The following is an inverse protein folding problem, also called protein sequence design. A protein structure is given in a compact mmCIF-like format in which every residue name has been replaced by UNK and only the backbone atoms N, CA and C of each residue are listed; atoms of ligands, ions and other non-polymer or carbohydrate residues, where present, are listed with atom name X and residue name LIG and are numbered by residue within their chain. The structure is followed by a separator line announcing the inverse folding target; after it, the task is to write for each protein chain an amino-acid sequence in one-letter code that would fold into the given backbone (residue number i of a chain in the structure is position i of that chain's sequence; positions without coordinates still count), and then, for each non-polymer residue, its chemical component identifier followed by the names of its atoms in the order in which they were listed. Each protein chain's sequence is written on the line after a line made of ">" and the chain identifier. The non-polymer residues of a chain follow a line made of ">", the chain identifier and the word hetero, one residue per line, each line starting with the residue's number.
data_IF_540761106548
#
_entry.id   IF_540761106548
#
_cell.length_a   1.000
_cell.length_b   1.000
_cell.length_c   1.000
_cell.angle_alpha   90.00
_cell.angle_beta   90.00
_cell.angle_gamma   90.00
#
_symmetry.space_group_name_H-M   'P 1'
#
loop_
_entity.id
_entity.type
_entity.pdbx_description
1 polymer ?
#
# COMPACT_ATOMS: atom_id res chain seq x y z
N UNK A 1 69.67 -2.90 -27.25
CA UNK A 1 70.09 -1.43 -26.48
C UNK A 1 70.13 -0.65 -27.49
N UNK A 2 69.23 0.44 -27.85
CA UNK A 2 68.71 0.94 -26.87
C UNK A 2 68.01 2.26 -27.07
N UNK A 3 66.93 2.31 -28.03
CA UNK A 3 66.91 3.93 -28.76
C UNK A 3 65.67 4.63 -28.00
N UNK A 4 66.29 5.68 -27.57
CA UNK A 4 65.78 6.44 -26.37
C UNK A 4 64.77 7.12 -27.12
N UNK A 5 63.73 6.96 -26.95
CA UNK A 5 62.30 8.19 -26.65
C UNK A 5 62.32 9.39 -26.58
N UNK A 6 61.96 10.34 -27.02
CA UNK A 6 62.37 11.55 -26.48
C UNK A 6 60.68 12.19 -26.06
N UNK A 7 60.44 12.65 -24.54
CA UNK A 7 59.39 12.83 -24.36
C UNK A 7 58.51 13.39 -25.49
N UNK A 8 57.35 13.21 -25.38
CA UNK A 8 56.18 13.98 -26.37
C UNK A 8 56.03 15.31 -25.85
N UNK A 9 56.17 16.27 -27.24
CA UNK A 9 55.65 17.96 -26.46
C UNK A 9 54.51 18.04 -25.73
N UNK A 10 54.39 18.73 -25.00
CA UNK A 10 53.30 19.12 -23.72
C UNK A 10 52.65 19.93 -24.95
N UNK A 11 51.04 19.49 -25.24
CA UNK A 11 49.94 20.04 -26.23
C UNK A 11 49.86 21.30 -25.02
N UNK A 12 50.34 22.30 -24.67
CA UNK A 12 50.21 23.28 -24.25
C UNK A 12 48.48 24.02 -24.97
N UNK A 13 47.65 24.00 -24.08
CA UNK A 13 46.77 24.84 -25.04
C UNK A 13 47.13 26.25 -25.51
N UNK A 14 46.99 26.83 -26.69
CA UNK A 14 47.17 28.35 -26.48
C UNK A 14 45.99 28.98 -25.62
N UNK A 15 46.22 29.79 -24.84
CA UNK A 15 45.36 30.55 -23.97
C UNK A 15 45.35 32.09 -25.05
N UNK A 16 43.69 32.32 -25.52
CA UNK A 16 43.11 33.27 -25.86
C UNK A 16 42.62 33.43 -27.46
N UNK A 17 41.72 32.56 -27.65
CA UNK A 17 40.75 32.44 -28.61
C UNK A 17 39.21 32.01 -28.12
N UNK A 18 38.72 32.68 -26.77
CA UNK A 18 37.37 32.43 -26.79
C UNK A 18 36.45 33.10 -27.47
N UNK A 19 36.11 32.62 -28.69
CA UNK A 19 35.33 32.78 -29.61
C UNK A 19 34.34 32.13 -29.26
N UNK A 20 33.49 32.34 -28.51
CA UNK A 20 32.28 32.03 -27.71
C UNK A 20 31.39 31.53 -28.91
N UNK A 21 31.47 30.06 -29.16
CA UNK A 21 30.49 29.46 -29.75
C UNK A 21 29.98 28.70 -28.62
N UNK A 22 28.69 29.31 -27.85
CA UNK A 22 28.29 28.52 -26.91
C UNK A 22 26.63 27.82 -27.63
N UNK A 23 26.60 27.15 -28.06
CA UNK A 23 25.85 26.33 -28.40
C UNK A 23 24.85 26.17 -27.20
N UNK A 24 23.81 26.53 -27.05
CA UNK A 24 22.13 26.64 -26.40
C UNK A 24 22.71 25.24 -26.05
N UNK A 25 22.86 24.85 -24.80
CA UNK A 25 22.50 23.22 -24.26
C UNK A 25 21.19 23.31 -24.03
N UNK A 26 19.89 22.98 -25.14
CA UNK A 26 18.67 22.42 -24.97
C UNK A 26 18.93 21.22 -23.34
N UNK A 27 18.57 22.10 -22.25
CA UNK A 27 18.28 21.52 -20.90
C UNK A 27 17.05 21.04 -20.96
N UNK A 28 16.60 20.01 -20.96
CA UNK A 28 15.39 18.95 -20.86
C UNK A 28 15.63 19.37 -19.58
N UNK A 29 13.89 19.47 -19.14
CA UNK A 29 13.38 19.39 -17.41
C UNK A 29 13.42 17.63 -16.78
N UNK A 30 13.81 17.78 -16.07
CA UNK A 30 14.51 16.39 -15.01
C UNK A 30 13.19 16.00 -14.61
N UNK A 31 13.34 14.73 -14.71
CA UNK A 31 11.82 13.88 -14.61
C UNK A 31 11.74 13.15 -13.03
N UNK A 32 10.98 13.82 -12.26
CA UNK A 32 11.08 13.29 -11.01
C UNK A 32 9.71 12.50 -10.39
N UNK A 33 9.83 11.26 -9.61
CA UNK A 33 8.57 10.87 -8.73
C UNK A 33 8.12 11.72 -7.89
N UNK A 34 7.43 11.88 -7.90
CA UNK A 34 6.40 12.30 -6.44
C UNK A 34 5.32 11.28 -6.25
N UNK A 35 5.47 11.59 -4.72
CA UNK A 35 4.10 10.91 -3.93
C UNK A 35 3.73 11.10 -2.77
N UNK A 36 2.01 10.62 -2.70
CA UNK A 36 1.45 11.40 -1.69
C UNK A 36 1.69 10.89 -0.33
N UNK A 37 0.71 11.31 0.85
CA UNK A 37 0.65 10.51 1.52
C UNK A 37 -0.18 9.13 1.68
N UNK A 38 0.55 8.31 2.43
CA UNK A 38 -0.28 6.54 2.47
C UNK A 38 -1.91 7.08 3.38
N UNK A 39 -2.63 6.50 2.32
CA UNK A 39 -4.15 5.95 2.33
C UNK A 39 -4.11 5.44 4.19
N UNK A 40 -5.14 5.67 4.79
CA UNK A 40 -5.70 4.81 6.12
C UNK A 40 -5.80 3.40 5.21
N UNK A 41 -5.33 2.73 6.46
CA UNK A 41 -5.05 1.01 6.37
C UNK A 41 -6.74 0.49 5.80
N UNK A 42 -6.81 -0.47 4.86
CA UNK A 42 -7.87 -1.16 4.63
C UNK A 42 -8.54 -1.69 5.61
N UNK A 43 -8.19 -2.32 6.60
CA UNK A 43 -8.64 -2.72 7.54
C UNK A 43 -8.25 -1.67 8.53
N UNK A 44 -9.74 -1.92 10.34
CA UNK A 44 -9.50 -1.20 11.14
C UNK A 44 -8.63 -2.29 12.35
N UNK A 45 -8.51 -3.28 12.04
CA UNK A 45 -7.74 -4.36 13.05
C UNK A 45 -7.05 -5.27 11.92
N UNK A 46 -5.78 -5.95 12.28
CA UNK A 46 -5.45 -6.73 11.91
C UNK A 46 -4.74 -6.43 10.77
N UNK A 47 -3.81 -7.43 10.12
CA UNK A 47 -3.14 -6.76 8.70
C UNK A 47 -4.28 -6.62 7.71
N UNK A 48 -3.56 -5.27 7.07
CA UNK A 48 -4.50 -4.71 5.78
C UNK A 48 -3.18 -4.06 4.72
N UNK A 49 -3.91 -3.02 3.86
CA UNK A 49 -3.21 -2.41 2.71
C UNK A 49 -3.63 -1.35 3.15
N UNK A 50 -2.35 -0.19 2.80
CA UNK A 50 -2.55 1.17 2.57
C UNK A 50 -1.91 1.29 1.15
N UNK A 51 -2.44 2.31 0.29
CA UNK A 51 -2.06 3.06 -0.78
C UNK A 51 -1.47 4.17 -0.77
N UNK A 52 -0.83 4.35 -2.02
CA UNK A 52 -0.26 6.11 -1.79
C UNK A 52 -0.63 6.48 -3.53
N UNK A 53 -0.38 7.39 -3.81
CA UNK A 53 -0.46 7.93 -5.31
C UNK A 53 1.30 8.08 -5.39
N UNK A 54 1.37 7.36 -6.85
CA UNK A 54 2.88 7.71 -7.26
C UNK A 54 2.92 8.38 -8.86
N UNK A 55 3.36 9.62 -9.30
CA UNK A 55 3.14 9.99 -10.36
C UNK A 55 4.59 10.50 -10.65
N UNK A 56 5.07 10.55 -12.13
CA UNK A 56 6.33 10.90 -13.11
C UNK A 56 5.89 12.23 -13.50
N UNK A 57 6.58 13.73 -13.00
CA UNK A 57 6.74 15.00 -13.40
C UNK A 57 8.02 14.90 -14.05
N UNK A 58 8.00 15.90 -15.25
CA UNK A 58 9.08 16.63 -16.07
C UNK A 58 8.82 17.88 -16.16
N UNK A 59 9.85 18.91 -15.21
CA UNK A 59 9.55 19.69 -14.94
C UNK A 59 7.72 19.88 -14.55
N UNK A 60 7.04 20.74 -14.85
CA UNK A 60 5.48 20.89 -14.63
C UNK A 60 4.73 19.97 -14.97
N UNK A 61 4.95 18.67 -16.21
CA UNK A 61 4.36 18.23 -16.72
C UNK A 61 4.52 16.96 -15.95
N UNK A 62 3.16 16.17 -16.19
CA UNK A 62 2.36 14.98 -15.66
C UNK A 62 2.65 14.17 -16.79
N UNK A 63 4.04 12.92 -16.74
CA UNK A 63 4.58 12.41 -17.74
C UNK A 63 3.67 10.82 -17.32
N UNK A 64 3.11 10.51 -18.71
CA UNK A 64 1.76 9.68 -18.96
C UNK A 64 2.37 8.56 -19.63
N UNK A 65 3.60 8.68 -20.37
CA UNK A 65 3.87 7.71 -21.39
C UNK A 65 5.55 7.48 -20.85
N UNK A 66 5.88 5.70 -20.53
CA UNK A 66 6.69 5.16 -19.89
C UNK A 66 8.12 5.62 -20.41
N UNK A 67 8.84 6.99 -20.29
CA UNK A 67 10.31 7.18 -21.15
C UNK A 67 10.66 8.21 -19.96
N UNK A 68 9.92 8.73 -19.19
CA UNK A 68 10.85 10.21 -18.54
C UNK A 68 11.19 9.57 -17.13
N UNK A 69 10.22 9.01 -16.46
CA UNK A 69 11.13 8.50 -15.11
C UNK A 69 11.58 6.88 -15.25
N UNK A 70 12.61 6.60 -14.55
CA UNK A 70 13.33 5.10 -14.40
C UNK A 70 12.46 4.71 -13.35
N UNK A 71 11.58 3.23 -14.32
CA UNK A 71 11.41 2.56 -13.48
C UNK A 71 11.80 1.43 -12.25
N UNK A 72 13.19 1.66 -12.07
CA UNK A 72 13.73 0.81 -11.21
C UNK A 72 13.89 1.65 -9.79
N UNK A 73 13.67 3.20 -9.64
CA UNK A 73 13.30 4.24 -8.74
C UNK A 73 11.76 4.32 -8.38
N UNK A 74 11.11 3.38 -9.00
CA UNK A 74 9.60 3.85 -8.89
C UNK A 74 9.43 3.22 -7.72
N UNK A 75 8.98 4.66 -6.50
CA UNK A 75 7.96 3.60 -5.50
C UNK A 75 7.36 2.72 -5.09
N UNK A 76 6.89 2.46 -4.11
CA UNK A 76 5.54 1.69 -3.92
C UNK A 76 4.09 2.20 -4.24
N UNK A 77 3.07 1.85 -4.71
CA UNK A 77 1.80 2.52 -4.11
C UNK A 77 1.09 1.78 -3.05
N UNK A 78 1.34 0.99 -3.18
CA UNK A 78 0.85 -0.07 -2.23
C UNK A 78 2.02 -0.85 -0.96
N UNK A 79 1.63 -0.55 0.31
CA UNK A 79 2.48 -1.39 1.05
C UNK A 79 1.51 -2.09 2.34
N UNK A 80 1.71 -3.05 2.75
CA UNK A 80 0.69 -3.61 4.33
C UNK A 80 1.11 -2.85 5.45
N UNK A 81 -0.03 -3.19 6.17
CA UNK A 81 -0.09 -2.15 7.09
C UNK A 81 -0.83 -3.01 8.23
N UNK A 82 -0.20 -2.73 9.91
CA UNK A 82 -0.81 -3.97 11.14
C UNK A 82 -1.00 -2.88 11.99
N UNK A 83 -2.17 -3.21 12.52
CA UNK A 83 -2.73 -2.08 13.40
C UNK A 83 -2.71 -2.68 15.31
N UNK A 84 -4.13 -3.08 15.06
CA UNK A 84 -4.34 -4.13 16.81
C UNK A 84 -4.81 -5.41 15.73
N UNK A 85 -4.55 -6.11 17.07
CA UNK A 85 -5.06 -7.87 16.58
C UNK A 85 -6.88 -7.97 16.77
N UNK A 86 -7.10 -8.15 15.44
CA UNK A 86 -8.90 -7.92 15.56
C UNK A 86 -9.30 -9.23 17.05
N UNK A 87 -10.26 -8.69 17.46
CA UNK A 87 -10.88 -8.79 18.21
C UNK A 87 -11.49 -10.48 17.48
N UNK A 88 -10.96 -11.36 18.96
CA UNK A 88 -11.53 -12.58 18.35
C UNK A 88 -12.42 -13.22 19.25
N UNK A 89 -13.05 -12.56 19.96
CA UNK A 89 -14.54 -12.96 20.71
C UNK A 89 -15.52 -12.21 19.84
N UNK A 90 -16.57 -13.09 19.39
CA UNK A 90 -17.58 -12.68 18.97
C UNK A 90 -18.22 -11.94 20.44
N UNK A 91 -18.98 -11.12 20.27
CA UNK A 91 -19.16 -9.91 21.72
C UNK A 91 -20.33 -10.76 22.44
N UNK A 92 -19.82 -11.34 23.80
CA UNK A 92 -20.59 -11.96 24.25
C UNK A 92 -22.23 -12.31 24.56
N UNK A 93 -22.35 -11.06 24.33
CA UNK A 93 -24.02 -10.45 24.04
C UNK A 93 -24.60 -10.93 22.66
N UNK A 94 -23.96 -11.79 21.67
CA UNK A 94 -24.26 -12.41 20.58
C UNK A 94 -25.54 -13.43 20.58
N UNK A 95 -25.62 -13.85 22.23
CA UNK A 95 -26.90 -14.59 22.08
C UNK A 95 -27.94 -14.42 22.77
N UNK A 96 -28.57 -14.09 21.81
CA UNK A 96 -30.37 -13.74 22.00
C UNK A 96 -31.13 -14.39 21.69
N UNK A 97 -32.37 -14.72 22.16
CA UNK A 97 -33.29 -15.12 21.52
C UNK A 97 -33.95 -14.09 20.32
N UNK A 98 -34.46 -14.67 19.39
CA UNK A 98 -35.08 -14.18 17.85
C UNK A 98 -36.37 -13.66 18.32
N UNK A 99 -36.27 -12.29 18.62
CA UNK A 99 -38.13 -11.96 19.10
C UNK A 99 -39.16 -12.26 18.14
N UNK A 100 -38.61 -12.73 16.77
CA UNK A 100 -39.80 -13.65 16.24
C UNK A 100 -40.10 -15.35 16.54
N UNK A 101 -39.07 -15.48 16.96
CA UNK A 101 -39.10 -17.19 17.50
C UNK A 101 -40.02 -16.98 18.86
N UNK A 102 -40.95 -17.83 18.83
CA UNK A 102 -41.73 -18.67 19.90
C UNK A 102 -40.80 -19.86 21.05
N UNK A 103 -40.10 -19.12 21.80
CA UNK A 103 -39.02 -20.27 22.32
C UNK A 103 -39.61 -20.89 23.42
N UNK A 104 -40.42 -20.12 23.90
CA UNK A 104 -41.68 -20.90 25.29
C UNK A 104 -42.00 -22.10 24.60
N UNK A 105 -42.29 -22.16 23.17
CA UNK A 105 -42.83 -23.70 22.72
C UNK A 105 -41.77 -24.27 21.85
N UNK A 106 -40.74 -24.08 21.80
CA UNK A 106 -39.38 -25.02 21.30
C UNK A 106 -38.41 -25.42 22.44
N UNK A 107 -38.74 -24.82 24.07
CA UNK A 107 -38.53 -25.41 25.27
C UNK A 107 -39.72 -26.77 25.74
N UNK A 108 -40.88 -26.23 25.46
CA UNK A 108 -42.05 -27.18 25.84
C UNK A 108 -42.13 -28.09 25.50
N UNK A 109 -41.82 -27.60 23.76
CA UNK A 109 -41.56 -29.24 22.81
C UNK A 109 -40.12 -29.91 22.44
N UNK A 110 -39.44 -29.34 23.49
CA UNK A 110 -37.90 -30.28 23.33
C UNK A 110 -37.08 -29.89 22.26
N UNK A 111 -37.68 -28.60 21.30
CA UNK A 111 -37.05 -29.02 20.13
C UNK A 111 -35.29 -27.89 19.70
N UNK A 112 -35.18 -27.98 21.22
CA UNK A 112 -33.55 -27.28 21.49
C UNK A 112 -32.66 -28.06 20.90
N UNK A 113 -32.81 -29.25 20.72
CA UNK A 113 -31.99 -30.56 20.18
C UNK A 113 -31.63 -30.14 18.78
N UNK A 114 -32.43 -29.04 18.17
CA UNK A 114 -32.48 -29.12 15.97
C UNK A 114 -31.58 -27.90 16.29
N UNK A 115 -30.61 -27.87 15.43
CA UNK A 115 -29.62 -26.73 15.55
C UNK A 115 -30.66 -24.97 14.79
N UNK A 116 -31.43 -25.46 13.96
CA UNK A 116 -32.39 -24.49 13.55
C UNK A 116 -33.18 -23.78 15.40
N UNK A 117 -33.90 -24.12 15.55
CA UNK A 117 -34.29 -23.93 17.19
C UNK A 117 -33.20 -23.70 18.01
N UNK A 118 -32.11 -23.69 18.60
CA UNK A 118 -31.07 -23.72 19.02
C UNK A 118 -30.46 -22.14 18.70
N UNK A 119 -30.26 -21.92 16.89
CA UNK A 119 -29.78 -20.60 16.66
C UNK A 119 -30.74 -19.54 17.40
N UNK A 120 -32.06 -19.84 17.16
CA UNK A 120 -33.27 -18.73 16.81
C UNK A 120 -33.75 -18.98 19.04
N UNK A 121 -33.38 -19.50 19.59
CA UNK A 121 -33.78 -19.22 20.85
C UNK A 121 -32.17 -20.10 22.06
N UNK A 122 -31.33 -19.07 21.82
CA UNK A 122 -30.17 -19.06 21.67
C UNK A 122 -29.97 -19.21 22.91
N UNK A 123 -30.71 -17.89 23.97
CA UNK A 123 -30.78 -18.03 25.38
C UNK A 123 -31.19 -18.90 26.25
N UNK A 124 -32.19 -19.27 25.70
CA UNK A 124 -33.24 -20.42 26.11
C UNK A 124 -33.09 -21.82 25.98
N UNK A 125 -32.22 -22.33 25.18
CA UNK A 125 -31.90 -23.64 24.97
C UNK A 125 -30.60 -23.51 25.70
N UNK A 126 -30.15 -22.57 25.77
CA UNK A 126 -28.59 -22.54 26.84
C UNK A 126 -28.87 -22.90 28.37
N UNK A 127 -30.12 -22.54 28.92
CA UNK A 127 -30.33 -22.43 30.53
C UNK A 127 -30.28 -24.10 30.58
N UNK A 128 -29.32 -23.95 31.84
CA UNK A 128 -29.60 -25.22 32.63
C UNK A 128 -31.06 -25.70 32.93
N UNK A 129 -31.49 -26.86 32.69
CA UNK A 129 -32.50 -27.10 33.06
C UNK A 129 -32.79 -27.75 34.29
N UNK A 130 -34.04 -26.96 35.16
CA UNK A 130 -34.27 -27.74 36.68
C UNK A 130 -34.38 -28.95 36.66
#
# INVERSE_FOLDING_TARGET
>A
PGSARGPPPSRTCPEHLTQENSSSCFQRPCSKWFTTSWSQCSKTCGRGVQVREVKCYQGEELVTRGQSCDSALKPEAKQSCEIQSCPTEAPADACQDKPTANCALVLKVKLCSHWYYRKACCQSCKAPRP
#
